data_IF_899030790402
#
_entry.id   IF_899030790402
#
_cell.length_a   1.000
_cell.length_b   1.000
_cell.length_c   1.000
_cell.angle_alpha   90.00
_cell.angle_beta   90.00
_cell.angle_gamma   90.00
#
_symmetry.space_group_name_H-M   'P 1'
#
loop_
_entity.id
_entity.type
_entity.pdbx_description
1 polymer ?
#
# COMPACT_ATOMS: atom_id res chain seq x y z
N UNK A 1 -21.73 14.17 2.38
CA UNK A 1 -20.50 14.69 2.47
C UNK A 1 -18.86 13.98 2.03
N UNK A 2 -18.70 12.32 2.67
CA UNK A 2 -17.86 11.83 2.44
C UNK A 2 -17.39 11.51 1.62
N UNK A 3 -18.56 10.82 0.53
CA UNK A 3 -17.94 10.73 -0.48
C UNK A 3 -17.44 11.47 -1.59
N UNK A 4 -17.14 12.67 -1.59
CA UNK A 4 -16.16 14.20 -1.86
C UNK A 4 -14.63 13.61 -1.98
N UNK A 5 -14.38 12.68 -0.76
CA UNK A 5 -13.13 11.91 -0.71
C UNK A 5 -12.51 11.03 -1.33
N UNK A 6 -13.70 10.84 -2.36
CA UNK A 6 -13.02 9.34 -3.93
C UNK A 6 -12.61 10.83 -4.97
N UNK A 7 -11.71 10.16 -5.31
CA UNK A 7 -11.05 10.35 -6.78
C UNK A 7 -10.68 9.11 -7.13
N UNK A 8 -12.35 8.51 -7.84
CA UNK A 8 -11.89 7.18 -9.02
C UNK A 8 -11.75 7.54 -10.05
N UNK A 9 -11.30 6.44 -10.73
CA UNK A 9 -10.33 6.64 -12.15
C UNK A 9 -12.10 6.52 -13.18
N UNK A 10 -11.84 7.04 -14.29
CA UNK A 10 -12.68 6.96 -15.36
C UNK A 10 -12.98 5.25 -15.55
N UNK A 11 -14.17 5.42 -15.01
CA UNK A 11 -15.02 3.75 -15.38
C UNK A 11 -14.56 2.93 -14.22
N UNK A 12 -14.16 3.32 -13.43
CA UNK A 12 -14.19 2.55 -12.19
C UNK A 12 -16.01 2.40 -11.33
N UNK A 13 -15.95 0.84 -11.06
CA UNK A 13 -17.18 0.75 -10.48
C UNK A 13 -17.88 1.73 -9.29
N UNK A 14 -19.00 2.29 -8.78
CA UNK A 14 -19.41 3.02 -7.90
C UNK A 14 -19.54 2.54 -6.83
N UNK A 15 -18.99 3.52 -5.74
CA UNK A 15 -18.47 3.60 -4.10
C UNK A 15 -19.64 2.62 -3.16
N UNK A 16 -18.61 1.48 -3.10
CA UNK A 16 -18.59 0.14 -2.13
C UNK A 16 -18.81 0.31 -1.17
N UNK A 17 -20.13 -0.31 -0.15
CA UNK A 17 -20.97 -0.09 1.32
C UNK A 17 -19.20 0.26 2.03
N UNK A 18 -18.36 -0.52 1.73
CA UNK A 18 -17.27 -0.59 2.33
C UNK A 18 -16.26 0.45 2.53
N UNK A 19 -16.04 1.43 0.94
CA UNK A 19 -15.25 2.24 0.61
C UNK A 19 -16.14 3.61 1.58
N UNK A 20 -17.52 3.28 1.57
CA UNK A 20 -17.99 4.44 2.64
C UNK A 20 -17.91 4.76 3.95
N UNK A 21 -17.70 3.70 4.17
CA UNK A 21 -17.52 3.66 6.15
C UNK A 21 -16.00 3.97 6.34
N UNK A 22 -15.15 3.72 5.39
CA UNK A 22 -13.80 4.20 5.08
C UNK A 22 -13.67 5.54 4.76
N UNK A 23 -14.40 6.19 3.75
CA UNK A 23 -14.78 7.65 3.94
C UNK A 23 -15.06 8.46 4.71
N UNK A 24 -16.43 8.06 5.45
CA UNK A 24 -17.04 8.68 6.41
C UNK A 24 -15.73 8.80 7.77
N UNK A 25 -14.97 7.33 7.70
CA UNK A 25 -14.26 7.63 9.19
C UNK A 25 -13.02 8.23 8.97
N UNK A 26 -12.44 8.68 7.32
CA UNK A 26 -11.92 9.76 7.41
C UNK A 26 -12.25 11.11 7.38
N UNK A 27 -13.23 11.32 7.01
CA UNK A 27 -14.53 12.97 7.38
C UNK A 27 -14.45 12.85 9.28
N UNK A 28 -14.30 11.98 9.86
CA UNK A 28 -14.85 12.24 11.00
C UNK A 28 -13.34 12.63 11.82
N UNK A 29 -12.06 11.49 11.08
CA UNK A 29 -10.85 12.19 11.50
C UNK A 29 -10.75 13.60 11.64
N UNK A 30 -10.77 13.77 10.55
CA UNK A 30 -11.17 15.59 9.97
C UNK A 30 -11.67 16.67 10.97
N UNK A 31 -12.25 15.84 11.51
CA UNK A 31 -13.16 16.91 12.58
C UNK A 31 -12.86 16.79 13.82
N UNK A 32 -12.48 15.35 14.11
CA UNK A 32 -11.86 14.88 15.94
C UNK A 32 -10.59 15.55 15.83
N UNK A 33 -9.76 15.46 14.43
CA UNK A 33 -8.15 16.04 14.96
C UNK A 33 -7.71 16.92 14.53
N UNK A 34 -7.24 18.27 15.10
CA UNK A 34 -7.66 20.13 14.93
C UNK A 34 -6.07 19.84 13.65
N UNK A 35 -5.26 18.93 14.09
CA UNK A 35 -3.86 19.06 13.42
C UNK A 35 -3.63 18.40 11.71
N UNK A 36 -4.85 17.14 12.26
CA UNK A 36 -5.03 16.70 10.54
C UNK A 36 -6.03 17.14 10.12
N UNK A 37 -6.66 18.43 10.29
CA UNK A 37 -7.64 18.77 9.19
C UNK A 37 -6.97 20.03 8.14
N UNK A 38 -5.99 20.35 8.14
CA UNK A 38 -5.76 20.78 7.15
C UNK A 38 -4.82 20.51 5.89
N UNK A 39 -4.29 19.36 6.43
CA UNK A 39 -4.23 18.15 4.97
C UNK A 39 -4.86 17.10 4.91
N UNK A 40 -5.89 16.69 5.58
CA UNK A 40 -6.47 15.87 5.06
C UNK A 40 -7.87 16.02 3.92
N UNK A 41 -7.77 17.22 4.44
CA UNK A 41 -9.38 18.49 3.76
C UNK A 41 -8.77 17.89 2.15
N UNK A 42 -7.30 18.41 1.53
CA UNK A 42 -7.23 18.23 0.30
C UNK A 42 -6.82 16.55 -0.36
N UNK A 43 -6.99 15.64 0.63
CA UNK A 43 -6.83 14.39 0.09
C UNK A 43 -7.61 13.33 -0.16
N UNK A 44 -7.60 12.83 -0.82
CA UNK A 44 -8.51 11.95 -2.00
C UNK A 44 -7.75 10.27 -1.20
N UNK A 45 -9.13 9.23 -2.04
CA UNK A 45 -8.90 8.06 -2.05
C UNK A 45 -9.40 7.41 -3.58
N UNK A 46 -8.30 6.72 -4.20
CA UNK A 46 -8.67 6.11 -5.26
C UNK A 46 -10.08 5.24 -4.74
N UNK A 47 -9.64 4.04 -3.80
CA UNK A 47 -10.82 3.09 -3.71
C UNK A 47 -9.99 2.51 -2.08
N UNK A 48 -10.61 1.50 -1.61
CA UNK A 48 -10.31 0.82 -0.56
C UNK A 48 -10.95 -0.80 -0.78
N UNK A 49 -10.29 -1.96 -0.11
CA UNK A 49 -10.09 -2.90 0.04
C UNK A 49 -9.57 -3.80 1.15
N UNK A 50 -10.61 -4.79 1.21
CA UNK A 50 -10.04 -5.65 2.27
C UNK A 50 -9.14 -6.94 1.96
N UNK A 51 -8.69 -7.57 2.73
CA UNK A 51 -7.84 -8.60 2.56
C UNK A 51 -7.77 -9.25 3.62
N UNK A 52 -7.84 -10.57 3.31
CA UNK A 52 -8.17 -11.79 4.69
C UNK A 52 -6.65 -11.94 5.13
N UNK A 53 -6.00 -12.19 5.64
CA UNK A 53 -4.59 -12.53 6.28
C UNK A 53 -4.39 -13.76 6.63
N UNK A 54 -5.52 -14.62 6.78
CA UNK A 54 -5.55 -15.65 7.76
C UNK A 54 -5.47 -16.03 9.36
N UNK A 55 -6.38 -17.02 9.88
CA UNK A 55 -6.79 -16.79 11.72
C UNK A 55 -7.84 -15.58 11.88
N UNK A 56 -8.24 -15.34 11.06
CA UNK A 56 -9.60 -14.76 10.92
C UNK A 56 -9.55 -12.99 11.02
N UNK A 57 -7.75 -12.79 11.11
CA UNK A 57 -7.53 -11.07 10.92
C UNK A 57 -7.95 -10.84 9.32
N UNK A 58 -8.57 -9.26 9.45
CA UNK A 58 -8.18 -8.72 8.03
C UNK A 58 -7.39 -7.50 7.91
N UNK A 59 -6.72 -6.99 6.69
CA UNK A 59 -6.41 -6.36 6.74
C UNK A 59 -6.85 -4.73 5.72
N UNK A 60 -7.25 -3.84 6.02
CA UNK A 60 -7.48 -2.91 5.37
C UNK A 60 -6.26 -2.42 4.23
N UNK A 61 -6.75 -2.47 3.01
CA UNK A 61 -5.60 -1.42 1.92
C UNK A 61 -6.57 0.00 1.25
N UNK A 62 -6.14 0.48 1.31
CA UNK A 62 -6.19 2.06 1.27
C UNK A 62 -5.77 2.33 -0.21
N UNK A 63 -6.09 2.84 -1.29
CA UNK A 63 -5.78 3.03 -2.62
C UNK A 63 -5.59 4.61 -2.54
N UNK A 64 -4.59 5.40 -2.65
CA UNK A 64 -4.24 6.44 -2.49
C UNK A 64 -3.74 7.13 -4.04
N UNK A 65 -4.01 8.15 -4.59
CA UNK A 65 -3.82 8.76 -5.85
C UNK A 65 -1.93 8.78 -5.65
N UNK A 66 -1.41 8.34 -6.87
CA UNK A 66 -0.02 8.68 -6.73
C UNK A 66 0.61 10.33 -7.04
N UNK A 67 -0.20 11.53 -6.90
CA UNK A 67 -0.09 12.60 -6.82
C UNK A 67 -0.12 13.19 -5.51
N UNK A 68 -1.03 12.94 -5.10
CA UNK A 68 -1.10 12.48 -3.32
C UNK A 68 -0.64 11.70 -2.16
N UNK A 69 0.63 10.74 -2.84
CA UNK A 69 1.55 9.89 -1.88
C UNK A 69 2.44 10.27 -1.35
N UNK A 70 3.37 11.62 -1.56
CA UNK A 70 3.85 12.56 -0.87
C UNK A 70 2.99 12.67 0.41
N UNK A 71 1.89 13.55 0.12
CA UNK A 71 1.11 14.49 1.16
C UNK A 71 0.34 13.40 2.11
N UNK A 72 0.25 12.05 1.77
CA UNK A 72 -0.12 10.78 2.98
C UNK A 72 1.11 10.52 3.66
N UNK A 73 2.43 10.40 2.90
CA UNK A 73 3.48 9.82 3.66
C UNK A 73 3.73 11.08 4.70
N UNK A 74 3.59 12.52 4.59
CA UNK A 74 4.05 13.11 5.75
C UNK A 74 2.80 12.64 7.10
N UNK A 75 1.53 12.88 6.92
CA UNK A 75 0.72 12.05 7.87
C UNK A 75 0.41 10.62 8.31
N UNK A 76 0.96 9.45 7.17
CA UNK A 76 0.78 8.21 7.20
C UNK A 76 0.87 7.98 8.81
N UNK A 77 2.10 8.09 9.56
CA UNK A 77 2.41 7.37 11.00
C UNK A 77 1.08 7.75 11.87
N UNK A 78 0.66 9.38 11.71
CA UNK A 78 -1.07 9.51 12.18
C UNK A 78 -2.12 8.78 12.38
N UNK A 79 -2.19 9.15 10.76
CA UNK A 79 -3.32 8.19 9.99
C UNK A 79 -4.14 7.23 10.25
N UNK A 80 -2.45 6.48 10.50
CA UNK A 80 -2.31 4.69 10.70
C UNK A 80 -3.25 4.08 12.20
N UNK A 81 -2.13 5.03 13.13
CA UNK A 81 -2.76 4.74 14.41
C UNK A 81 -4.42 5.41 14.49
N UNK A 82 -4.51 6.20 13.91
CA UNK A 82 -6.17 6.85 14.66
C UNK A 82 -6.95 5.89 13.94
N UNK A 83 -6.86 5.65 12.11
CA UNK A 83 -7.57 4.46 11.41
C UNK A 83 -7.60 3.36 12.33
N UNK A 84 -6.64 2.27 12.77
CA UNK A 84 -6.35 1.03 13.41
C UNK A 84 -7.34 1.41 14.98
N UNK A 85 -7.27 2.46 15.78
CA UNK A 85 -8.22 2.60 16.80
C UNK A 85 -9.44 2.71 16.33
N UNK A 86 -9.87 3.27 15.26
CA UNK A 86 -11.41 3.27 14.89
C UNK A 86 -11.89 1.83 14.20
N UNK A 87 -10.83 0.83 13.43
CA UNK A 87 -11.15 -0.32 13.08
C UNK A 87 -10.22 -1.17 14.07
N UNK A 88 -10.73 -1.55 15.09
CA UNK A 88 -10.24 -2.46 16.30
C UNK A 88 -10.07 -4.12 15.60
N UNK A 89 -8.67 -4.35 15.63
CA UNK A 89 -8.56 -5.68 15.28
C UNK A 89 -7.70 -5.83 13.48
N UNK A 90 -7.99 -4.59 12.75
CA UNK A 90 -7.88 -4.63 11.19
C UNK A 90 -6.59 -3.80 11.25
N UNK A 91 -5.31 -3.80 10.56
CA UNK A 91 -4.42 -3.62 10.17
C UNK A 91 -4.84 -2.81 9.01
N UNK A 92 -4.34 -1.19 8.93
CA UNK A 92 -4.26 0.05 7.84
C UNK A 92 -2.89 0.00 7.11
N UNK A 93 -3.58 -0.32 6.00
CA UNK A 93 -2.46 0.07 4.47
C UNK A 93 -2.59 0.90 3.59
N UNK A 94 -1.42 2.24 3.24
CA UNK A 94 -1.41 2.53 2.25
C UNK A 94 -0.95 2.59 1.07
N UNK A 95 -1.72 1.90 0.30
CA UNK A 95 -0.94 1.86 -1.37
C UNK A 95 -1.46 2.83 -2.36
N UNK A 96 0.03 3.09 -3.50
CA UNK A 96 -0.55 4.42 -4.22
C UNK A 96 -1.06 3.62 -5.38
N UNK A 97 -2.61 3.99 -5.88
CA UNK A 97 -3.32 3.69 -7.06
C UNK A 97 -2.39 3.46 -8.47
N UNK A 98 -1.34 2.51 -8.74
CA UNK A 98 -0.80 2.68 -10.03
C UNK A 98 -1.08 1.93 -10.60
N UNK A 99 -1.14 2.10 -12.15
CA UNK A 99 -1.76 1.61 -13.40
C UNK A 99 -0.38 1.23 -14.32
N UNK A 100 -0.32 -0.12 -14.31
CA UNK A 100 0.14 -1.14 -14.94
C UNK A 100 0.14 -0.79 -16.75
N UNK A 101 0.96 -0.92 -17.39
CA UNK A 101 0.67 -0.43 -18.94
C UNK A 101 1.53 -1.80 -19.12
N UNK A 102 0.39 -3.16 -20.55
CA UNK A 102 0.73 -3.88 -21.13
C UNK A 102 2.52 -3.83 -21.85
N UNK A 103 3.29 -4.82 -21.97
CA UNK A 103 4.83 -4.68 -22.60
C UNK A 103 3.73 -4.70 -23.99
N UNK A 104 4.56 -3.70 -24.89
CA UNK A 104 4.33 -3.92 -26.15
C UNK A 104 3.96 -5.17 -27.48
N UNK A 105 3.30 -5.62 -27.99
CA UNK A 105 3.86 -6.92 -28.51
C UNK A 105 5.21 -6.44 -29.58
N UNK A 106 5.58 -7.74 -30.41
CA UNK A 106 6.89 -7.03 -31.24
C UNK A 106 5.40 -6.92 -32.76
N UNK A 107 4.03 -7.11 -32.78
CA UNK A 107 3.16 -6.17 -33.93
C UNK A 107 2.82 -5.00 -33.73
N UNK A 108 2.90 -4.34 -32.37
CA UNK A 108 2.27 -3.27 -31.83
C UNK A 108 3.51 -2.37 -31.47
N UNK A 109 3.31 -1.43 -33.04
CA UNK A 109 3.79 -0.10 -32.80
C UNK A 109 3.21 1.32 -31.94
N UNK A 110 3.12 1.28 -30.90
CA UNK A 110 2.93 2.55 -30.19
C UNK A 110 3.19 3.17 -30.32
N UNK A 111 2.53 4.56 -30.71
CA UNK A 111 3.13 6.17 -31.10
C UNK A 111 3.77 6.67 -30.19
N UNK A 112 3.35 6.23 -28.58
CA UNK A 112 4.54 6.76 -27.62
C UNK A 112 5.59 6.02 -26.64
N UNK A 113 6.53 5.79 -26.46
CA UNK A 113 7.04 4.59 -25.39
C UNK A 113 6.29 4.65 -24.12
N UNK A 114 6.53 2.97 -23.63
CA UNK A 114 5.96 2.58 -22.66
C UNK A 114 6.94 3.21 -21.52
N UNK A 115 6.42 4.38 -20.52
CA UNK A 115 7.38 4.90 -19.42
C UNK A 115 7.36 3.98 -18.68
N UNK A 116 8.90 3.96 -17.88
CA UNK A 116 9.03 2.83 -17.09
C UNK A 116 8.44 2.27 -15.94
N UNK A 117 8.00 4.22 -15.34
CA UNK A 117 7.07 3.99 -13.74
C UNK A 117 5.86 3.35 -14.43
N UNK A 118 5.67 2.91 -15.55
CA UNK A 118 4.48 1.62 -15.53
C UNK A 118 4.73 0.46 -16.29
N UNK A 119 5.52 0.09 -15.86
CA UNK A 119 6.16 -1.25 -15.95
C UNK A 119 5.64 -2.13 -14.76
N UNK A 120 5.68 -3.39 -15.19
CA UNK A 120 4.99 -4.56 -13.81
C UNK A 120 6.22 -4.82 -13.04
N UNK A 121 7.82 -4.50 -13.09
CA UNK A 121 8.57 -4.51 -12.11
C UNK A 121 8.77 -3.10 -11.20
N UNK A 122 8.84 -2.14 -12.10
CA UNK A 122 8.49 -1.06 -11.37
C UNK A 122 7.53 -0.79 -10.49
N UNK A 123 6.21 -0.96 -10.73
CA UNK A 123 5.01 -1.05 -10.05
C UNK A 123 4.88 -2.02 -8.93
N UNK A 124 5.72 -3.25 -8.91
CA UNK A 124 5.69 -4.35 -7.61
C UNK A 124 6.86 -3.82 -7.24
N UNK A 125 7.78 -3.03 -7.02
CA UNK A 125 8.67 -2.71 -6.75
C UNK A 125 8.61 -1.47 -5.91
N UNK A 126 7.81 -0.19 -6.15
CA UNK A 126 7.11 0.90 -5.42
C UNK A 126 6.00 0.66 -4.97
N UNK A 127 5.23 -0.65 -4.91
CA UNK A 127 4.27 -1.24 -3.48
C UNK A 127 4.86 -1.87 -2.76
N UNK A 128 6.26 -2.50 -2.91
CA UNK A 128 6.81 -3.06 -1.73
C UNK A 128 6.98 -1.52 -0.63
N UNK A 129 7.56 -0.93 -1.36
CA UNK A 129 8.09 0.37 -0.25
C UNK A 129 6.93 1.15 0.15
N UNK A 130 5.85 1.78 -0.50
CA UNK A 130 4.54 1.53 0.18
C UNK A 130 3.83 1.26 0.99
N UNK A 131 4.20 -0.34 1.07
CA UNK A 131 3.63 -1.07 1.99
C UNK A 131 4.39 -1.07 3.29
N UNK A 132 5.34 -0.61 3.32
CA UNK A 132 6.79 -0.74 4.44
C UNK A 132 6.75 0.41 4.82
N UNK A 133 6.05 1.55 4.79
CA UNK A 133 6.26 2.91 4.85
C UNK A 133 5.91 2.80 6.37
N UNK A 134 6.65 3.26 7.19
CA UNK A 134 7.74 4.71 7.48
C UNK A 134 8.89 4.00 6.90
N UNK A 135 9.18 2.73 7.31
CA UNK A 135 10.37 2.32 7.06
C UNK A 135 11.15 1.73 6.08
N UNK A 136 12.17 2.04 5.91
CA UNK A 136 13.18 1.74 4.56
C UNK A 136 13.57 0.23 3.89
N UNK A 137 13.59 -0.32 3.02
CA UNK A 137 14.07 -1.57 3.10
C UNK A 137 15.22 -1.42 2.33
N UNK A 138 16.39 -1.79 3.24
CA UNK A 138 17.75 -1.82 3.34
C UNK A 138 18.31 -2.84 2.19
N UNK A 139 17.55 -3.59 1.99
CA UNK A 139 18.09 -4.85 1.13
C UNK A 139 16.46 -5.92 0.47
N UNK A 140 17.19 -5.92 -0.47
CA UNK A 140 16.01 -6.86 -1.17
C UNK A 140 16.90 -7.92 -2.22
N UNK A 141 16.45 -9.73 -1.59
CA UNK A 141 17.42 -10.67 -2.54
C UNK A 141 15.84 -11.36 -2.81
N UNK A 142 15.92 -12.01 -4.60
CA UNK A 142 15.12 -12.80 -4.52
C UNK A 142 15.74 -14.25 -4.82
N UNK A 143 15.06 -15.39 -3.56
CA UNK A 143 15.48 -16.68 -3.54
C UNK A 143 14.77 -17.62 -4.98
N UNK A 144 15.71 -18.57 -5.15
CA UNK A 144 14.89 -19.06 -5.89
C UNK A 144 15.25 -20.43 -6.07
N UNK A 145 14.33 -21.32 -5.63
CA UNK A 145 13.77 -22.77 -5.03
C UNK A 145 14.21 -23.70 -6.49
N UNK A 146 14.92 -24.87 -5.64
CA UNK A 146 14.86 -26.06 -7.23
C UNK A 146 13.74 -26.42 -7.71
N UNK A 147 12.31 -26.12 -6.89
CA UNK A 147 10.97 -26.16 -7.86
C UNK A 147 11.19 -25.46 -8.76
N UNK A 148 12.15 -24.59 -8.97
CA UNK A 148 11.79 -22.88 -9.66
C UNK A 148 11.17 -21.92 -8.91
N UNK A 149 10.35 -21.93 -8.15
CA UNK A 149 9.73 -21.21 -7.22
C UNK A 149 10.40 -20.13 -6.85
N UNK A 150 9.72 -18.48 -6.68
CA UNK A 150 10.98 -17.39 -6.16
C UNK A 150 10.22 -17.03 -5.22
N UNK A 151 10.73 -16.55 -4.18
CA UNK A 151 10.37 -15.99 -3.06
C UNK A 151 11.55 -14.81 -2.64
N UNK A 152 10.89 -13.77 -2.90
CA UNK A 152 11.26 -11.90 -2.74
C UNK A 152 11.53 -12.24 -1.04
N UNK A 153 12.79 -11.98 -0.45
CA UNK A 153 13.08 -11.38 0.75
C UNK A 153 13.48 -9.77 0.82
N UNK A 154 12.88 -9.51 1.47
CA UNK A 154 12.93 -7.69 1.77
C UNK A 154 13.59 -7.50 3.31
N UNK A 155 14.51 -6.62 3.60
CA UNK A 155 15.42 -6.64 4.82
C UNK A 155 14.63 -4.85 4.73
N UNK A 156 14.06 -4.89 5.95
CA UNK A 156 13.84 -3.72 6.90
C UNK A 156 14.50 -3.32 7.77
N UNK A 157 14.97 -1.76 7.73
CA UNK A 157 15.93 -1.00 8.98
C UNK A 157 15.30 -1.73 9.94
N UNK A 158 16.25 -2.59 11.23
CA UNK A 158 16.21 -3.33 12.47
C UNK A 158 15.92 -2.05 13.51
N UNK A 159 15.89 -0.54 13.25
CA UNK A 159 15.63 0.45 13.98
C UNK A 159 13.93 0.20 14.90
N UNK A 160 13.25 0.01 13.26
CA UNK A 160 12.42 0.23 13.53
C UNK A 160 11.34 -0.85 14.10
N UNK A 161 11.86 -2.15 14.37
CA UNK A 161 11.45 -3.55 14.64
C UNK A 161 10.60 -3.29 15.19
N UNK A 162 10.25 -2.72 16.06
CA UNK A 162 9.59 -3.04 17.36
C UNK A 162 8.23 -2.52 17.00
N UNK A 163 8.00 -1.40 16.04
CA UNK A 163 6.98 -0.92 15.46
C UNK A 163 5.90 -1.09 14.35
N UNK A 164 7.31 -2.18 13.73
CA UNK A 164 6.80 -2.69 12.46
C UNK A 164 6.62 -3.87 12.79
N UNK A 165 7.19 -5.38 13.25
CA UNK A 165 6.67 -6.51 13.53
C UNK A 165 5.43 -7.27 13.80
N UNK A 166 4.60 -6.69 14.14
CA UNK A 166 3.62 -6.79 14.47
C UNK A 166 2.60 -6.93 12.97
N UNK A 167 2.83 -6.19 12.28
CA UNK A 167 2.50 -6.38 10.66
C UNK A 167 3.43 -6.85 9.42
N UNK A 168 4.25 -7.47 9.82
CA UNK A 168 5.06 -7.80 8.29
C UNK A 168 3.88 -9.03 8.33
N UNK A 169 3.26 -9.76 8.72
CA UNK A 169 2.26 -10.81 8.08
C UNK A 169 1.48 -10.32 6.93
N UNK A 170 0.77 -9.25 7.68
CA UNK A 170 0.02 -8.54 6.72
C UNK A 170 0.68 -7.97 5.66
N UNK A 171 1.84 -7.58 5.11
CA UNK A 171 2.51 -7.21 4.03
C UNK A 171 2.73 -8.28 3.29
N UNK A 172 3.15 -9.25 3.29
CA UNK A 172 3.40 -10.49 3.10
C UNK A 172 1.98 -10.95 2.09
N UNK A 173 0.79 -10.94 2.86
CA UNK A 173 -0.44 -11.23 2.64
C UNK A 173 -0.76 -10.32 1.68
N UNK A 174 -0.88 -9.00 1.98
CA UNK A 174 -1.36 -8.13 0.76
C UNK A 174 -0.73 -7.90 -0.22
N UNK A 175 0.88 -7.99 -0.62
CA UNK A 175 1.61 -7.93 -1.40
C UNK A 175 1.44 -9.94 -2.11
N UNK A 176 1.12 -10.68 -1.87
CA UNK A 176 0.33 -11.73 -2.62
C UNK A 176 -0.51 -11.48 -3.16
N UNK A 177 -1.46 -10.82 -2.19
CA UNK A 177 -2.81 -10.74 -3.23
C UNK A 177 -3.45 -9.75 -3.98
N UNK A 178 -2.49 -8.66 -4.30
CA UNK A 178 -2.23 -7.59 -4.94
C UNK A 178 -1.51 -7.97 -6.25
N UNK A 179 -0.09 -8.73 -6.00
CA UNK A 179 1.28 -9.15 -7.18
C UNK A 179 0.88 -10.59 -7.35
N UNK A 180 0.28 -11.18 -6.80
CA UNK A 180 0.74 -12.73 -7.28
C UNK A 180 2.08 -13.36 -6.69
N UNK A 181 3.07 -12.17 -6.07
CA UNK A 181 4.32 -12.82 -5.78
C UNK A 181 4.41 -12.89 -4.27
N UNK A 182 4.89 -13.86 -3.72
CA UNK A 182 5.44 -14.25 -2.89
C UNK A 182 6.71 -13.36 -2.08
N UNK A 183 6.26 -12.99 -0.93
CA UNK A 183 7.50 -12.05 -0.40
C UNK A 183 7.67 -12.43 1.03
N UNK A 184 8.36 -11.89 1.68
CA UNK A 184 8.90 -12.93 3.39
C UNK A 184 9.96 -11.54 3.59
N UNK A 185 8.94 -10.63 4.45
CA UNK A 185 9.83 -9.23 4.96
C UNK A 185 10.94 -9.63 6.52
N UNK A 186 12.10 -9.79 6.73
CA UNK A 186 12.64 -10.01 8.12
C UNK A 186 13.76 -8.73 8.23
N UNK A 187 14.35 -8.38 9.66
CA UNK A 187 15.18 -7.63 9.69
C UNK A 187 16.50 -8.45 10.20
N UNK A 188 17.50 -7.78 9.45
CA UNK A 188 19.04 -8.09 9.05
C UNK A 188 19.67 -8.23 10.37
N UNK A 189 20.20 -9.84 10.89
CA UNK A 189 20.75 -9.91 12.02
C UNK A 189 21.92 -9.21 12.41
N UNK A 190 22.49 -8.67 11.43
CA UNK A 190 23.93 -7.72 10.98
C UNK A 190 23.85 -6.86 10.37
N UNK A 191 23.76 -5.63 11.35
CA UNK A 191 23.69 -4.07 10.74
C UNK A 191 24.58 -3.30 9.82
N UNK A 192 25.99 -4.37 9.74
CA UNK A 192 27.07 -4.18 8.76
C UNK A 192 27.07 -4.79 7.40
N UNK A 193 26.97 -3.50 6.10
CA UNK A 193 27.44 -3.80 5.40
C UNK A 193 27.96 -2.39 4.97
#
# INVERSE_FOLDING_TARGET
MSLNKFAKMAGAKPVDEFEATIAQAIVDLENSVPELKKELAALKITGAKEVELGAGKKAIVIFVPVPQQKAYNKIQQRLTRELEKKFSDRHVVFVAQRRILKKPSRRENPKQPRPRTRTLTAVHDAILEDLVFPTEIVGKRTRVKVDGSKTIKCYLDSKDETAVEYKLDTFSAVYRKLTGKDVVFEFPANAEF
#
